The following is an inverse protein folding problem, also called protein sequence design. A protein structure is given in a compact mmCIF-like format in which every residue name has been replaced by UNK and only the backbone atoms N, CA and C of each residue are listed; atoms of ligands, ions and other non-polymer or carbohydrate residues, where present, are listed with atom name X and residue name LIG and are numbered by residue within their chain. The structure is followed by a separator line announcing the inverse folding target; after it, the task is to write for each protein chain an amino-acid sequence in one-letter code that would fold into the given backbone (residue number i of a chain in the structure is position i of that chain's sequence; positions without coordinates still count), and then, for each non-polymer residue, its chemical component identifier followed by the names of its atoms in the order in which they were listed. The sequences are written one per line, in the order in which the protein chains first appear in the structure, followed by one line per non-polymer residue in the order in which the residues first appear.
data_IF_209670157977
#
_entry.id   IF_209670157977
#
_cell.length_a   1.000
_cell.length_b   1.000
_cell.length_c   1.000
_cell.angle_alpha   90.00
_cell.angle_beta   90.00
_cell.angle_gamma   90.00
#
_symmetry.space_group_name_H-M   'P 1'
#
loop_
_entity.id
_entity.type
_entity.pdbx_description
1 polymer ?
#
# COMPACT_ATOMS: atom_id res chain seq x y z
N UNK A 1 11.90 -14.61 -6.18
CA UNK A 1 12.25 -14.91 -7.36
C UNK A 1 11.92 -13.77 -8.21
N UNK A 2 11.01 -13.13 -8.21
CA UNK A 2 10.85 -11.65 -9.18
C UNK A 2 11.65 -10.79 -9.02
N UNK A 3 12.24 -10.60 -7.70
CA UNK A 3 13.64 -9.52 -8.04
C UNK A 3 14.49 -10.21 -8.74
N UNK A 4 15.00 -10.82 -8.89
CA UNK A 4 16.04 -11.18 -9.94
C UNK A 4 15.75 -11.52 -10.95
N UNK A 5 15.00 -11.86 -11.42
CA UNK A 5 14.08 -12.11 -12.89
C UNK A 5 14.39 -10.00 -13.03
N UNK A 6 14.07 -9.33 -12.36
CA UNK A 6 14.01 -8.02 -12.78
C UNK A 6 15.43 -7.11 -12.31
N UNK A 7 16.60 -7.93 -12.04
CA UNK A 7 17.66 -6.86 -11.40
C UNK A 7 18.20 -5.78 -12.66
N UNK A 8 18.11 -6.00 -13.58
CA UNK A 8 18.46 -5.21 -15.02
C UNK A 8 18.04 -4.14 -14.74
N UNK A 9 16.49 -4.27 -14.90
CA UNK A 9 15.43 -3.37 -14.80
C UNK A 9 15.61 -2.24 -13.80
N UNK A 10 16.05 -2.96 -12.41
CA UNK A 10 16.42 -2.30 -11.14
C UNK A 10 17.40 -1.17 -11.60
N UNK A 11 18.50 -1.62 -11.40
CA UNK A 11 19.41 -1.29 -12.06
C UNK A 11 19.41 0.08 -13.26
N UNK A 12 18.87 -0.71 -14.18
CA UNK A 12 18.45 0.72 -14.88
C UNK A 12 17.46 1.74 -14.26
N UNK A 13 16.93 1.77 -13.80
CA UNK A 13 15.72 2.63 -13.17
C UNK A 13 16.79 3.43 -12.21
N UNK A 14 17.91 2.88 -11.67
CA UNK A 14 18.56 3.78 -10.14
C UNK A 14 19.41 4.28 -11.20
N UNK A 15 19.86 3.99 -12.14
CA UNK A 15 20.78 4.96 -13.39
C UNK A 15 19.77 5.69 -13.48
N UNK A 16 18.74 5.88 -14.10
CA UNK A 16 18.33 6.39 -14.96
C UNK A 16 17.57 7.99 -13.70
N UNK A 17 17.17 7.44 -12.79
CA UNK A 17 16.74 8.44 -11.53
C UNK A 17 18.26 9.30 -10.85
N UNK A 18 18.90 8.64 -10.88
CA UNK A 18 20.05 9.12 -10.42
C UNK A 18 20.51 10.54 -11.70
N UNK A 19 20.75 9.97 -12.66
CA UNK A 19 21.14 11.59 -13.99
C UNK A 19 19.95 12.14 -14.08
N UNK A 20 18.20 11.87 -13.59
CA UNK A 20 17.54 12.76 -13.24
C UNK A 20 18.00 13.74 -12.66
N UNK A 21 17.98 13.47 -11.50
CA UNK A 21 18.02 14.15 -10.30
C UNK A 21 19.72 15.55 -10.15
N UNK A 22 20.39 14.82 -10.82
CA UNK A 22 21.51 15.48 -11.27
C UNK A 22 21.04 17.06 -12.13
N UNK A 23 20.54 16.15 -13.38
CA UNK A 23 19.77 17.31 -14.63
C UNK A 23 18.48 18.30 -13.85
N UNK A 24 17.94 17.92 -12.64
CA UNK A 24 16.96 18.56 -12.34
C UNK A 24 17.40 19.72 -11.00
N UNK A 25 18.68 19.28 -10.15
CA UNK A 25 19.02 19.48 -9.14
C UNK A 25 18.58 20.27 -8.41
N UNK A 26 17.70 18.76 -7.31
CA UNK A 26 16.57 19.86 -6.32
C UNK A 26 17.02 19.83 -4.98
N UNK A 27 16.44 20.90 -4.76
CA UNK A 27 16.55 21.60 -2.94
C UNK A 27 16.61 20.61 -2.18
N UNK A 28 15.72 19.67 -2.32
CA UNK A 28 15.33 18.43 -1.12
C UNK A 28 15.26 17.18 -2.02
N UNK A 29 15.10 16.17 -1.62
CA UNK A 29 14.87 14.75 -2.13
C UNK A 29 13.66 14.35 -1.20
N UNK A 30 12.18 14.08 -1.57
CA UNK A 30 12.02 13.02 -0.52
C UNK A 30 11.62 12.04 -1.23
N UNK A 31 12.17 10.96 -0.48
CA UNK A 31 11.83 9.21 -0.72
C UNK A 31 10.22 9.04 0.12
N UNK A 32 9.29 8.40 -1.02
CA UNK A 32 8.27 8.11 -0.26
C UNK A 32 8.39 6.70 -0.60
N UNK A 33 7.78 5.63 1.04
CA UNK A 33 8.20 4.35 1.05
C UNK A 33 9.24 3.73 0.18
N UNK A 34 8.91 1.94 -0.33
CA UNK A 34 9.81 1.46 -1.49
C UNK A 34 11.23 1.77 -0.93
N UNK A 35 11.58 0.95 0.37
CA UNK A 35 12.86 1.17 1.30
C UNK A 35 13.99 0.69 0.14
N UNK A 36 13.89 -0.31 -0.58
CA UNK A 36 14.97 -1.02 -1.42
C UNK A 36 15.24 -0.85 -2.18
N UNK A 37 14.74 0.47 -2.73
CA UNK A 37 14.97 1.27 -4.17
C UNK A 37 15.16 3.03 -3.27
N UNK A 38 14.80 3.16 -2.42
CA UNK A 38 14.80 4.74 -2.28
C UNK A 38 15.84 4.94 -1.18
N UNK A 39 16.66 3.55 -0.08
CA UNK A 39 17.46 3.93 0.54
C UNK A 39 18.89 3.81 -0.43
N UNK A 40 18.93 3.43 -1.32
CA UNK A 40 20.11 3.46 -2.43
C UNK A 40 20.39 4.73 -2.98
N UNK A 41 19.01 5.29 -3.50
CA UNK A 41 19.24 6.89 -4.01
C UNK A 41 19.57 7.77 -2.96
N UNK A 42 19.46 7.31 -1.39
CA UNK A 42 19.34 8.69 -0.40
C UNK A 42 21.06 8.20 -0.17
N UNK A 43 21.56 6.91 -0.27
CA UNK A 43 22.98 7.10 0.31
C UNK A 43 23.89 7.69 -0.84
N UNK A 44 23.69 7.69 -1.95
CA UNK A 44 24.34 8.28 -3.51
C UNK A 44 24.05 9.87 -3.03
N UNK A 45 22.57 9.85 -2.90
CA UNK A 45 22.49 11.26 -2.87
C UNK A 45 22.82 12.65 -1.45
N UNK A 46 22.71 11.52 -0.84
CA UNK A 46 23.09 12.12 0.71
C UNK A 46 25.27 12.34 0.27
N UNK A 47 25.76 11.50 0.08
CA UNK A 47 27.42 11.68 -0.31
C UNK A 47 27.44 12.94 -1.28
N UNK A 48 26.65 13.12 -2.63
CA UNK A 48 26.65 14.52 -3.12
C UNK A 48 26.11 15.54 -2.25
N UNK A 49 25.73 15.51 -1.30
CA UNK A 49 25.58 16.70 -0.60
C UNK A 49 23.68 17.22 -0.57
N UNK A 50 23.22 16.64 -1.56
CA UNK A 50 21.86 16.96 -1.49
C UNK A 50 20.95 16.23 0.09
N UNK A 51 20.22 17.55 0.07
CA UNK A 51 19.27 17.52 1.42
C UNK A 51 18.25 16.20 1.05
N UNK A 52 17.95 15.10 2.39
CA UNK A 52 17.49 13.96 2.13
C UNK A 52 16.41 14.30 2.99
N UNK A 53 14.87 13.68 2.41
CA UNK A 53 13.40 13.92 3.56
C UNK A 53 13.08 12.24 2.90
N UNK A 54 12.60 11.58 4.35
CA UNK A 54 11.66 9.94 3.82
C UNK A 54 10.35 10.60 4.78
N UNK A 55 9.15 10.24 3.90
CA UNK A 55 8.03 10.01 3.92
C UNK A 55 7.81 8.54 4.10
N UNK A 56 6.52 8.13 4.98
CA UNK A 56 5.86 7.02 5.25
C UNK A 56 7.51 5.93 5.18
N UNK A 57 7.72 5.66 6.17
CA UNK A 57 9.27 5.30 6.59
C UNK A 57 8.90 3.79 6.77
N UNK A 58 10.30 3.28 5.87
CA UNK A 58 10.25 1.70 6.32
C UNK A 58 9.72 0.84 7.56
N UNK A 59 8.96 -0.24 7.58
CA UNK A 59 8.72 -0.84 8.00
C UNK A 59 9.92 -1.75 9.09
N UNK A 60 10.89 -0.51 9.28
CA UNK A 60 12.06 -1.57 9.90
C UNK A 60 11.90 -2.03 11.31
N UNK A 61 10.87 -2.01 12.12
CA UNK A 61 10.19 -1.99 13.22
C UNK A 61 9.77 -3.36 13.13
N UNK A 62 8.88 -4.03 12.21
CA UNK A 62 8.35 -5.31 12.08
C UNK A 62 9.77 -6.37 11.40
N UNK A 63 10.66 -5.87 10.99
CA UNK A 63 11.87 -6.76 10.18
C UNK A 63 12.85 -5.57 10.01
N UNK A 64 14.86 -6.20 10.09
CA UNK A 64 15.87 -5.88 9.55
C UNK A 64 15.77 -4.29 10.13
N UNK A 65 15.81 -4.07 11.66
CA UNK A 65 16.51 -3.52 12.59
C UNK A 65 17.61 -2.84 12.08
N UNK A 66 18.59 -3.76 11.40
CA UNK A 66 19.99 -2.94 11.32
C UNK A 66 19.60 -2.22 10.13
N UNK A 67 18.74 -1.58 9.59
CA UNK A 67 18.42 -0.68 8.42
C UNK A 67 18.40 0.31 9.42
N UNK A 68 18.00 0.85 10.80
CA UNK A 68 17.84 1.75 11.38
C UNK A 68 19.01 2.91 10.94
N UNK A 69 20.36 2.20 10.90
CA UNK A 69 21.44 2.75 11.04
C UNK A 69 22.16 3.32 9.73
N UNK A 70 21.92 3.00 8.42
CA UNK A 70 21.59 3.43 6.68
C UNK A 70 20.63 4.53 7.22
N UNK A 71 19.26 4.25 8.02
CA UNK A 71 18.52 5.73 7.83
C UNK A 71 18.95 6.77 8.05
N UNK A 72 19.77 6.94 9.35
CA UNK A 72 20.23 7.78 10.29
C UNK A 72 21.41 8.40 9.39
N UNK A 73 22.11 7.76 8.89
CA UNK A 73 23.43 8.25 8.21
C UNK A 73 22.88 8.93 6.98
N UNK A 74 21.71 8.28 6.22
CA UNK A 74 21.59 9.18 4.70
C UNK A 74 20.36 9.55 4.81
N UNK A 75 19.66 9.69 5.82
CA UNK A 75 18.25 10.71 6.18
C UNK A 75 18.55 12.18 6.73
N UNK A 76 18.28 13.38 6.44
CA UNK A 76 18.44 14.19 6.90
C UNK A 76 17.19 14.50 8.29
N UNK A 77 15.40 13.92 7.50
CA UNK A 77 15.15 14.00 8.43
C UNK A 77 13.56 13.08 8.15
N UNK A 78 12.92 12.73 8.86
CA UNK A 78 11.82 11.64 8.38
C UNK A 78 10.69 12.02 9.39
N UNK A 79 9.56 11.41 8.32
CA UNK A 79 7.83 11.66 8.50
C UNK A 79 7.67 10.24 8.63
N UNK A 80 6.95 10.01 9.88
CA UNK A 80 6.43 8.73 10.21
C UNK A 80 4.72 8.77 10.48
N UNK A 81 3.95 8.14 9.99
CA UNK A 81 2.60 7.62 9.70
C UNK A 81 1.95 7.08 10.91
N UNK A 82 2.65 6.43 11.59
CA UNK A 82 2.00 5.65 13.06
C UNK A 82 2.98 5.94 14.04
N UNK A 83 1.59 6.21 15.27
CA UNK A 83 1.94 6.80 16.20
C UNK A 83 3.47 6.49 17.35
N UNK A 84 3.52 4.98 16.87
CA UNK A 84 4.46 4.04 17.93
C UNK A 84 5.83 4.03 17.44
N UNK A 85 5.92 4.82 15.67
CA UNK A 85 7.10 4.94 15.04
C UNK A 85 8.39 6.12 15.75
N UNK A 86 7.40 7.15 16.26
CA UNK A 86 7.99 8.22 16.93
C UNK A 86 9.10 7.61 18.21
N UNK A 87 8.40 6.85 19.03
CA UNK A 87 9.01 5.95 20.61
C UNK A 87 10.08 5.09 19.54
N UNK A 88 9.96 4.43 18.97
CA UNK A 88 10.74 3.41 18.01
C UNK A 88 12.17 4.22 17.46
N UNK A 89 12.09 5.11 17.03
CA UNK A 89 13.21 5.72 16.35
C UNK A 89 13.73 6.65 17.68
N UNK A 90 13.05 7.40 18.30
CA UNK A 90 13.78 7.47 19.46
C UNK A 90 14.61 6.49 20.33
N UNK A 91 14.07 5.31 20.44
CA UNK A 91 14.96 4.16 21.53
C UNK A 91 16.43 4.06 20.12
N UNK A 92 16.59 4.20 18.91
CA UNK A 92 17.37 3.90 18.40
C UNK A 92 17.93 5.24 18.05
N UNK A 93 18.17 6.46 18.93
CA UNK A 93 18.79 7.99 18.77
C UNK A 93 18.53 8.65 16.96
N UNK A 94 17.40 8.40 16.33
CA UNK A 94 17.33 9.19 15.78
C UNK A 94 15.74 9.56 15.85
N UNK A 95 15.54 11.12 15.51
CA UNK A 95 14.56 12.24 15.92
C UNK A 95 13.65 11.95 14.64
N UNK A 96 12.28 11.75 14.53
CA UNK A 96 11.68 12.12 13.41
C UNK A 96 10.40 12.70 13.54
N UNK A 97 9.81 12.92 12.96
CA UNK A 97 8.38 13.93 13.19
C UNK A 97 6.64 12.91 12.77
N UNK A 98 6.07 12.36 13.68
CA UNK A 98 5.17 12.14 13.50
C UNK A 98 3.56 12.94 12.84
N UNK A 99 3.48 12.57 11.73
CA UNK A 99 2.46 13.23 10.71
C UNK A 99 1.02 12.57 10.30
N UNK A 100 0.87 11.96 11.25
CA UNK A 100 -0.64 11.39 10.73
C UNK A 100 -0.60 10.47 9.57
N UNK A 101 -1.82 9.37 9.44
CA UNK A 101 -1.58 8.60 8.48
C UNK A 101 -2.51 9.34 7.09
N UNK A 102 -1.79 9.26 5.91
CA UNK A 102 -2.47 9.98 5.01
C UNK A 102 -3.92 8.82 4.59
N UNK A 103 -4.11 8.33 4.86
CA UNK A 103 -5.53 7.53 4.46
C UNK A 103 -6.53 8.10 5.28
N UNK A 104 -6.37 8.64 6.52
CA UNK A 104 -7.18 9.41 7.32
C UNK A 104 -7.85 10.73 6.52
N UNK A 105 -6.93 11.48 5.65
CA UNK A 105 -7.41 12.47 5.26
C UNK A 105 -7.96 11.79 4.26
N UNK A 106 -7.46 10.67 3.47
CA UNK A 106 -8.22 10.38 1.95
C UNK A 106 -9.80 10.43 2.11
N UNK A 107 -9.77 9.29 3.65
CA UNK A 107 -11.16 9.11 3.76
C UNK A 107 -11.99 10.29 4.36
N UNK A 108 -11.68 10.93 5.40
CA UNK A 108 -12.55 12.09 5.31
C UNK A 108 -13.02 13.06 4.63
N UNK A 109 -11.95 13.30 3.43
CA UNK A 109 -12.39 13.98 2.34
C UNK A 109 -13.07 13.44 0.85
N UNK A 110 -13.62 12.32 1.19
CA UNK A 110 -14.88 11.15 0.14
C UNK A 110 -16.12 11.69 0.70
N UNK A 111 -16.60 11.75 -0.63
CA UNK A 111 -18.59 12.38 -0.31
C UNK A 111 -18.97 10.38 0.01
N UNK A 112 -19.81 11.42 0.85
CA UNK A 112 -20.68 10.12 1.61
C UNK A 112 -21.31 9.46 0.64
N UNK A 113 -21.85 8.05 0.78
CA UNK A 113 -22.14 6.89 -0.06
C UNK A 113 -23.78 6.74 -0.27
N UNK A 114 -24.74 6.92 -1.27
CA UNK A 114 -26.24 6.71 -0.81
C UNK A 114 -25.96 5.26 -0.88
N UNK A 115 -26.13 4.33 0.25
CA UNK A 115 -26.17 2.67 0.69
C UNK A 115 -27.35 2.29 -0.49
N UNK A 116 -28.12 3.03 -0.62
CA UNK A 116 -29.95 2.27 -1.08
C UNK A 116 -29.51 2.34 -2.94
N UNK A 117 -28.59 2.98 -3.04
CA UNK A 117 -28.20 3.48 -4.97
C UNK A 117 -27.26 2.34 -4.34
N UNK A 118 -25.97 2.54 -4.03
CA UNK A 118 -25.23 1.54 -3.95
C UNK A 118 -25.27 -0.07 -4.14
N UNK A 119 -26.14 -0.44 -3.19
CA UNK A 119 -26.81 -1.82 -3.47
C UNK A 119 -27.32 -1.98 -4.60
N UNK A 120 -28.33 -0.95 -4.68
CA UNK A 120 -28.92 -1.28 -6.27
C UNK A 120 -28.40 -1.31 -6.96
N UNK A 121 -27.33 -0.67 -7.35
CA UNK A 121 -26.07 -0.51 -8.49
C UNK A 121 -25.83 -1.93 -8.66
N UNK A 122 -24.70 -2.15 -7.63
CA UNK A 122 -24.28 -3.62 -7.70
C UNK A 122 -24.70 -5.04 -7.15
N UNK A 123 -26.58 -4.92 -7.55
CA UNK A 123 -26.86 -6.00 -6.66
C UNK A 123 -26.89 -6.89 -5.53
N UNK A 124 -26.58 -6.09 -4.45
CA UNK A 124 -26.47 -6.40 -3.34
C UNK A 124 -27.88 -6.17 -2.88
N UNK A 125 -28.27 -7.54 -1.84
CA UNK A 125 -29.27 -7.69 -1.06
C UNK A 125 -29.24 -7.02 -0.23
N UNK A 126 -30.14 -6.87 0.82
CA UNK A 126 -30.68 -6.40 2.20
C UNK A 126 -29.70 -7.06 3.26
N UNK A 127 -29.02 -8.11 3.19
CA UNK A 127 -28.48 -8.72 4.41
C UNK A 127 -27.13 -7.89 4.84
N UNK A 128 -26.56 -8.03 5.84
CA UNK A 128 -25.72 -7.85 6.42
C UNK A 128 -24.55 -8.13 5.62
N UNK A 129 -23.40 -6.76 5.19
CA UNK A 129 -22.35 -7.25 4.45
C UNK A 129 -21.33 -7.53 4.76
N UNK A 130 -20.17 -8.42 4.64
CA UNK A 130 -18.91 -9.13 4.39
C UNK A 130 -18.39 -8.70 3.14
N UNK A 131 -17.11 -7.65 3.45
CA UNK A 131 -16.89 -7.03 1.98
C UNK A 131 -15.11 -8.00 2.42
N UNK A 132 -15.19 -8.48 1.10
CA UNK A 132 -13.88 -9.33 0.50
C UNK A 132 -12.79 -8.45 0.91
N UNK A 133 -11.82 -8.61 1.29
CA UNK A 133 -10.66 -7.45 0.44
C UNK A 133 -9.62 -8.83 0.10
N UNK A 134 -9.26 -9.05 -1.01
CA UNK A 134 -8.10 -10.37 -0.96
C UNK A 134 -6.90 -9.52 -0.96
N UNK A 135 -6.46 -8.24 -2.01
CA UNK A 135 -5.56 -7.59 -2.04
C UNK A 135 -5.44 -7.08 -3.11
N UNK A 136 -4.18 -6.67 -3.77
CA UNK A 136 -4.18 -6.28 -4.86
C UNK A 136 -3.43 -6.73 -6.16
N UNK A 137 -2.27 -7.72 -5.13
CA UNK A 137 -1.50 -8.06 -6.32
C UNK A 137 -1.89 -9.51 -6.86
N UNK A 138 -1.57 -10.18 -8.03
CA UNK A 138 -2.84 -11.57 -8.67
C UNK A 138 -2.16 -12.91 -7.98
N UNK A 139 -0.62 -13.17 -6.92
CA UNK A 139 -0.79 -14.03 -5.84
C UNK A 139 -1.27 -13.87 -4.88
N UNK A 140 -1.26 -12.37 -4.12
CA UNK A 140 -1.97 -12.17 -3.07
C UNK A 140 -3.80 -12.88 -3.22
N UNK A 141 -4.30 -12.43 -4.11
CA UNK A 141 -5.92 -12.53 -4.35
C UNK A 141 -5.59 -13.86 -5.19
N UNK A 142 -5.31 -14.55 -5.50
CA UNK A 142 -5.19 -15.84 -5.84
C UNK A 142 -5.43 -17.03 -4.67
N UNK A 143 -4.39 -16.70 -3.64
CA UNK A 143 -4.36 -17.25 -2.43
C UNK A 143 -5.29 -16.77 -1.64
N UNK A 144 -5.69 -15.44 -1.55
CA UNK A 144 -6.09 -15.49 -0.29
C UNK A 144 -7.70 -15.29 -0.65
N UNK A 145 -8.75 -14.90 -2.02
CA UNK A 145 -9.80 -15.25 -2.48
C UNK A 145 -10.42 -16.33 -2.28
N UNK A 146 -9.68 -17.89 -2.41
CA UNK A 146 -9.77 -19.16 -2.56
C UNK A 146 -10.37 -19.30 -1.16
N UNK A 147 -9.44 -19.19 0.26
CA UNK A 147 -9.61 -19.33 0.97
C UNK A 147 -11.12 -18.14 1.57
N UNK A 148 -11.01 -17.08 1.30
CA UNK A 148 -12.57 -16.52 1.80
C UNK A 148 -13.66 -16.86 0.97
N UNK A 149 -13.56 -17.63 0.29
CA UNK A 149 -14.81 -17.92 -0.84
C UNK A 149 -15.14 -19.10 0.23
N UNK A 150 -14.54 -19.98 0.71
CA UNK A 150 -14.60 -21.24 1.55
C UNK A 150 -15.58 -21.20 2.47
N UNK A 151 -15.38 -19.63 3.05
CA UNK A 151 -16.65 -19.11 4.12
C UNK A 151 -18.16 -19.42 3.38
N UNK A 152 -18.19 -18.62 2.65
CA UNK A 152 -19.80 -17.81 1.94
C UNK A 152 -20.46 -19.41 2.06
N UNK A 153 -20.64 -20.45 1.84
CA UNK A 153 -21.95 -21.47 2.11
C UNK A 153 -22.25 -21.29 3.54
N UNK A 154 -20.90 -20.99 4.67
CA UNK A 154 -21.06 -21.77 5.93
C UNK A 154 -22.02 -20.16 6.83
N UNK A 155 -21.79 -19.01 6.15
CA UNK A 155 -22.14 -18.17 6.89
C UNK A 155 -23.23 -17.47 5.45
N UNK A 156 -24.53 -18.24 5.50
CA UNK A 156 -25.97 -17.57 4.50
C UNK A 156 -26.53 -16.61 5.05
N UNK A 157 -26.36 -16.10 6.44
CA UNK A 157 -27.33 -15.14 6.65
C UNK A 157 -26.51 -13.47 6.28
N UNK A 158 -25.17 -13.71 5.59
CA UNK A 158 -24.60 -12.32 5.38
C UNK A 158 -24.39 -12.34 3.74
N UNK A 159 -24.51 -11.07 3.25
CA UNK A 159 -24.05 -11.08 1.56
C UNK A 159 -22.56 -10.46 1.52
N UNK A 160 -21.71 -11.55 0.99
CA UNK A 160 -20.52 -11.69 0.90
C UNK A 160 -19.87 -10.90 -0.84
N UNK A 161 -19.64 -9.88 -0.48
CA UNK A 161 -19.36 -8.92 -1.41
C UNK A 161 -17.48 -8.44 -1.69
N UNK A 162 -17.02 -8.82 -3.07
CA UNK A 162 -15.80 -9.02 -3.71
C UNK A 162 -15.35 -7.53 -4.04
N UNK A 163 -14.19 -6.69 -2.99
CA UNK A 163 -13.74 -5.44 -3.41
C UNK A 163 -13.08 -5.64 -4.63
N UNK A 164 -13.30 -5.56 -5.65
CA UNK A 164 -12.08 -5.49 -6.60
C UNK A 164 -11.33 -4.39 -6.96
N UNK A 165 -9.58 -4.99 -7.10
CA UNK A 165 -8.51 -4.08 -6.91
C UNK A 165 -8.23 -3.24 -8.03
N UNK A 166 -8.00 -2.04 -8.68
CA UNK A 166 -8.33 -1.36 -9.88
C UNK A 166 -6.73 -1.93 -11.00
N UNK A 167 -5.78 -2.93 -10.29
CA UNK A 167 -5.16 -3.86 -11.22
C UNK A 167 -5.46 -5.13 -11.77
N UNK A 168 -6.70 -5.34 -11.48
CA UNK A 168 -6.43 -6.73 -12.06
C UNK A 168 -8.77 -6.59 -12.67
N UNK A 169 -8.26 -7.46 -14.00
CA UNK A 169 -10.00 -7.00 -14.59
C UNK A 169 -10.68 -8.06 -14.34
N UNK A 170 -12.23 -7.56 -13.87
CA UNK A 170 -13.22 -8.99 -13.11
C UNK A 170 -12.60 -10.33 -13.99
N UNK A 171 -12.53 -10.52 -14.99
CA UNK A 171 -12.53 -11.95 -16.18
C UNK A 171 -11.37 -12.68 -15.01
N UNK A 172 -10.47 -11.93 -14.37
CA UNK A 172 -9.31 -13.05 -13.75
C UNK A 172 -10.38 -13.33 -12.25
N UNK A 173 -10.75 -12.11 -11.72
CA UNK A 173 -11.53 -12.89 -10.08
C UNK A 173 -12.50 -14.32 -10.86
N UNK A 174 -13.10 -14.21 -11.80
CA UNK A 174 -13.69 -14.66 -11.90
C UNK A 174 -13.56 -16.31 -12.62
N UNK A 175 -12.43 -16.48 -12.85
CA UNK A 175 -11.64 -17.66 -12.55
C UNK A 175 -11.38 -18.03 -11.21
N UNK A 176 -11.27 -17.54 -10.23
CA UNK A 176 -11.27 -18.19 -8.60
C UNK A 176 -12.68 -18.32 -8.23
N UNK A 177 -13.25 -17.43 -8.85
CA UNK A 177 -14.72 -17.41 -8.15
C UNK A 177 -15.66 -18.42 -8.63
N UNK A 178 -15.10 -19.21 -9.75
CA UNK A 178 -16.19 -20.30 -10.14
C UNK A 178 -17.67 -19.90 -10.56
N UNK A 179 -18.18 -21.02 -10.05
CA UNK A 179 -19.99 -20.63 -9.79
C UNK A 179 -20.21 -20.80 -8.52
N UNK A 180 -19.78 -19.61 -8.03
CA UNK A 180 -19.99 -18.94 -6.56
C UNK A 180 -21.26 -18.29 -6.79
N UNK A 181 -22.06 -18.10 -6.48
CA UNK A 181 -22.80 -16.54 -6.19
C UNK A 181 -22.39 -15.88 -5.42
N UNK A 182 -21.59 -14.68 -5.65
CA UNK A 182 -20.94 -13.43 -4.88
C UNK A 182 -21.33 -11.96 -5.53
N UNK A 183 -21.44 -11.35 -5.07
CA UNK A 183 -21.17 -10.04 -5.54
C UNK A 183 -20.07 -9.57 -5.44
N UNK A 184 -19.64 -8.71 -6.66
CA UNK A 184 -18.67 -7.92 -7.19
C UNK A 184 -18.41 -6.40 -7.49
N UNK A 185 -17.66 -5.43 -6.43
CA UNK A 185 -17.43 -4.24 -6.55
C UNK A 185 -16.14 -3.90 -7.10
N UNK A 186 -16.00 -3.27 -8.36
CA UNK A 186 -15.09 -2.93 -9.18
C UNK A 186 -14.63 -1.76 -8.52
N UNK A 187 -13.32 -1.38 -8.18
CA UNK A 187 -12.70 -0.18 -7.80
C UNK A 187 -13.15 0.51 -7.04
N UNK A 188 -14.16 0.23 -6.08
CA UNK A 188 -15.49 1.30 -5.19
C UNK A 188 -14.68 0.83 -3.97
N UNK A 189 -13.55 0.19 -3.54
CA UNK A 189 -13.52 -0.71 -1.75
C UNK A 189 -13.62 0.27 -1.03
N UNK A 190 -13.24 1.61 -0.53
CA UNK A 190 -13.67 2.58 0.14
C UNK A 190 -15.33 3.09 0.24
N UNK A 191 -16.11 3.25 -0.87
CA UNK A 191 -17.55 3.12 -0.97
C UNK A 191 -18.34 1.81 -0.37
N UNK A 192 -17.51 0.77 -0.51
CA UNK A 192 -18.38 -0.41 -0.16
C UNK A 192 -18.03 -0.64 1.51
N UNK A 193 -16.71 -0.17 1.86
CA UNK A 193 -16.79 -0.04 3.03
C UNK A 193 -17.39 1.18 4.46
N UNK A 194 -17.59 2.01 3.29
CA UNK A 194 -18.65 3.14 3.82
C UNK A 194 -20.22 2.47 3.98
N UNK A 195 -20.85 1.44 4.10
CA UNK A 195 -21.60 1.34 3.96
C UNK A 195 -22.03 -0.24 4.77
#
# INVERSE_FOLDING_TARGET
VEVFMNLNKILRMISFCKKDILSFQPDVLIFIDNSGFNLRIAKWAKLLGFRTTYYISPQVWASRANRVEKIKKYIDQMYVILPFEKEFYKKCNFDVTFVGHPLIDAIADRKQVDEIKFRAEHQIGDKPIVALLPGSRKQEITKMLSVMLSLVDDFSNYQFVIAGAPSQNFSFYKTIIGSKNICFVDNRTYDLLSI
#
